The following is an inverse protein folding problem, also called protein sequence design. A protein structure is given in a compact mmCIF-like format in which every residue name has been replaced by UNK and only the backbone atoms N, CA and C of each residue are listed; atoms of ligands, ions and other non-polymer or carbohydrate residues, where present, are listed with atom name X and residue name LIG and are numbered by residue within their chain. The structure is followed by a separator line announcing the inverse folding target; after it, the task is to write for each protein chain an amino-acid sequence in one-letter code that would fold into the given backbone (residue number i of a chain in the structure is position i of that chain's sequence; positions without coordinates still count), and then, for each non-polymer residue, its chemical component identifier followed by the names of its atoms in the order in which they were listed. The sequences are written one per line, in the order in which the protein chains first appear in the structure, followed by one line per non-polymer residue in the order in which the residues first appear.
data_IF_777415433384
#
_entry.id   IF_777415433384
#
_cell.length_a   1.000
_cell.length_b   1.000
_cell.length_c   1.000
_cell.angle_alpha   90.00
_cell.angle_beta   90.00
_cell.angle_gamma   90.00
#
_symmetry.space_group_name_H-M   'P 1'
#
loop_
_entity.id
_entity.type
_entity.pdbx_description
1 polymer ?
#
# COMPACT_ATOMS: atom_id res chain seq x y z
N UNK A 1 -6.03 -27.82 -17.84
CA UNK A 1 -4.22 -27.05 -17.95
C UNK A 1 -4.17 -27.02 -16.42
N UNK A 2 -2.84 -27.38 -16.12
CA UNK A 2 -3.00 -27.50 -14.41
C UNK A 2 -2.34 -26.06 -13.69
N UNK A 3 -3.05 -26.11 -12.94
CA UNK A 3 -2.89 -24.40 -11.74
C UNK A 3 -1.39 -24.89 -11.24
N UNK A 4 -0.23 -24.32 -11.58
CA UNK A 4 1.31 -24.36 -10.40
C UNK A 4 1.05 -23.55 -10.03
N UNK A 5 1.41 -24.14 -8.30
CA UNK A 5 1.54 -23.52 -7.04
C UNK A 5 1.84 -22.04 -6.86
N UNK A 6 1.00 -21.41 -5.89
CA UNK A 6 1.83 -20.30 -5.08
C UNK A 6 2.32 -21.03 -3.98
N UNK A 7 3.91 -20.09 -4.27
CA UNK A 7 5.06 -19.89 -2.79
C UNK A 7 4.35 -19.14 -1.90
N UNK A 8 4.01 -19.47 -1.17
CA UNK A 8 3.53 -18.86 0.15
C UNK A 8 5.18 -18.62 0.74
N UNK A 9 5.58 -17.85 1.04
CA UNK A 9 7.14 -17.56 2.12
C UNK A 9 6.60 -17.36 3.16
N UNK A 10 6.28 -18.64 3.67
CA UNK A 10 5.97 -18.51 5.72
C UNK A 10 7.51 -18.42 6.09
N UNK A 11 7.69 -17.12 6.85
CA UNK A 11 8.66 -17.40 7.32
C UNK A 11 8.49 -17.42 8.73
N UNK A 12 9.25 -18.44 9.28
CA UNK A 12 8.90 -19.18 10.36
C UNK A 12 10.07 -18.36 11.67
N UNK A 13 9.41 -17.80 12.13
CA UNK A 13 10.32 -17.13 13.55
C UNK A 13 9.99 -19.04 14.84
N UNK A 14 11.38 -19.86 14.69
CA UNK A 14 11.48 -20.57 15.66
C UNK A 14 12.04 -20.12 17.29
N UNK A 15 11.28 -19.79 17.92
CA UNK A 15 11.08 -19.91 19.91
C UNK A 15 10.68 -21.26 20.35
N UNK A 16 11.83 -21.73 20.34
CA UNK A 16 12.41 -23.11 21.06
C UNK A 16 11.70 -22.35 22.70
N UNK A 17 11.08 -23.08 23.45
CA UNK A 17 10.61 -22.99 24.78
C UNK A 17 9.58 -23.46 25.47
N UNK A 18 9.71 -25.05 25.76
CA UNK A 18 8.93 -25.89 26.76
C UNK A 18 8.37 -25.23 27.37
N UNK A 19 7.51 -25.70 28.93
CA UNK A 19 6.55 -26.99 28.77
C UNK A 19 5.76 -26.83 29.76
N UNK A 20 4.37 -27.57 29.92
CA UNK A 20 3.82 -28.43 30.35
C UNK A 20 1.98 -28.10 30.55
N UNK A 21 1.75 -28.90 30.03
CA UNK A 21 0.40 -29.30 29.92
C UNK A 21 -0.60 -29.56 30.95
N UNK A 22 -2.09 -29.74 30.22
CA UNK A 22 -3.00 -30.53 30.83
C UNK A 22 -4.48 -29.25 31.20
N UNK A 23 -5.97 -29.63 31.04
CA UNK A 23 -6.56 -31.08 30.75
C UNK A 23 -8.04 -30.71 29.71
N UNK A 24 -8.47 -31.56 29.15
CA UNK A 24 -9.99 -31.51 28.66
C UNK A 24 -10.92 -30.78 29.18
N UNK A 25 -11.77 -30.56 28.19
CA UNK A 25 -13.34 -30.99 28.32
C UNK A 25 -14.19 -30.90 27.01
N UNK A 26 -14.58 -31.67 27.12
CA UNK A 26 -16.15 -32.57 25.78
C UNK A 26 -17.27 -31.72 26.46
N UNK A 27 -18.02 -31.71 25.31
CA UNK A 27 -19.19 -31.24 25.15
C UNK A 27 -19.91 -30.22 24.94
N UNK A 28 -21.09 -29.77 24.16
CA UNK A 28 -22.10 -31.03 23.74
C UNK A 28 -23.61 -29.72 23.66
N UNK A 29 -24.27 -29.54 22.50
CA UNK A 29 -25.54 -29.22 22.01
C UNK A 29 -25.53 -28.07 21.43
N UNK A 30 -26.36 -28.39 20.30
CA UNK A 30 -27.55 -28.53 20.13
C UNK A 30 -28.49 -27.60 20.00
N UNK A 31 -28.79 -26.58 19.55
CA UNK A 31 -30.32 -25.93 19.20
C UNK A 31 -30.89 -25.37 18.23
N UNK A 32 -31.06 -25.74 17.51
CA UNK A 32 -32.36 -25.06 16.38
C UNK A 32 -33.06 -24.01 17.44
N UNK A 33 -33.76 -23.08 16.83
CA UNK A 33 -35.14 -22.56 16.52
C UNK A 33 -35.16 -21.35 16.07
N UNK A 34 -36.22 -21.32 15.04
CA UNK A 34 -36.27 -20.23 14.08
C UNK A 34 -37.46 -19.53 15.01
N UNK A 35 -37.57 -17.91 14.92
CA UNK A 35 -38.58 -17.49 14.98
C UNK A 35 -38.82 -16.12 14.76
N UNK A 36 -39.82 -15.65 14.31
CA UNK A 36 -40.18 -14.91 13.03
C UNK A 36 -41.18 -13.60 13.74
N UNK A 37 -40.76 -12.57 12.93
CA UNK A 37 -41.70 -10.93 13.29
C UNK A 37 -42.03 -10.72 14.46
N UNK A 38 -42.21 -9.01 15.14
CA UNK A 38 -42.91 -8.29 14.61
C UNK A 38 -42.30 -6.95 14.65
N UNK A 39 -43.06 -6.31 13.86
CA UNK A 39 -43.12 -4.36 13.93
C UNK A 39 -43.63 -3.62 15.01
N UNK A 40 -43.07 -2.68 16.12
CA UNK A 40 -43.70 -1.49 15.93
C UNK A 40 -43.03 -0.14 16.24
N UNK A 41 -43.45 0.39 15.35
CA UNK A 41 -43.26 2.22 16.04
C UNK A 41 -43.50 2.45 17.72
N UNK A 42 -42.60 3.01 18.23
CA UNK A 42 -42.77 3.51 19.37
C UNK A 42 -41.50 5.13 18.96
N UNK A 43 -42.25 6.43 18.72
CA UNK A 43 -41.82 7.46 18.76
C UNK A 43 -41.65 7.84 20.37
N UNK A 44 -40.24 8.00 20.62
CA UNK A 44 -39.69 8.65 21.83
C UNK A 44 -39.08 9.85 21.48
N UNK A 45 -39.24 11.15 21.45
CA UNK A 45 -38.87 12.53 21.48
C UNK A 45 -37.99 12.20 22.96
N UNK A 46 -36.68 12.27 22.99
CA UNK A 46 -35.90 12.47 23.92
C UNK A 46 -34.57 13.37 23.67
N UNK A 47 -34.69 14.29 24.06
CA UNK A 47 -33.06 15.40 24.24
C UNK A 47 -32.04 15.03 24.65
N UNK A 48 -31.22 14.43 24.18
CA UNK A 48 -29.70 14.22 24.46
C UNK A 48 -28.86 14.58 23.59
N UNK A 49 -27.67 15.35 24.39
CA UNK A 49 -26.90 16.20 24.06
C UNK A 49 -25.82 15.56 22.78
N UNK A 50 -25.23 16.61 21.68
CA UNK A 50 -24.84 16.43 20.94
C UNK A 50 -23.58 16.25 21.09
N UNK A 51 -23.51 14.42 20.26
CA UNK A 51 -22.56 13.59 20.13
C UNK A 51 -22.59 13.25 18.84
N UNK A 52 -22.12 14.20 17.80
CA UNK A 52 -22.06 13.81 16.41
C UNK A 52 -21.52 12.60 16.53
N UNK A 53 -22.44 11.46 16.08
CA UNK A 53 -22.02 9.97 15.60
C UNK A 53 -21.97 10.39 14.16
N UNK A 54 -20.82 10.62 13.41
CA UNK A 54 -20.80 10.61 12.22
C UNK A 54 -21.46 9.32 11.56
N UNK A 55 -22.80 9.21 11.21
CA UNK A 55 -23.51 8.16 10.36
C UNK A 55 -22.30 7.87 9.66
N UNK A 56 -21.64 6.50 9.36
CA UNK A 56 -20.68 5.70 8.44
C UNK A 56 -21.42 5.53 7.54
N UNK A 57 -22.60 6.16 7.23
CA UNK A 57 -22.81 5.25 5.29
C UNK A 57 -21.69 5.25 5.25
N UNK A 58 -21.89 3.97 4.43
CA UNK A 58 -20.59 3.24 3.45
C UNK A 58 -20.28 4.19 2.45
N UNK A 59 -18.93 4.93 2.80
CA UNK A 59 -18.57 5.89 1.71
C UNK A 59 -18.25 5.64 0.07
N UNK A 60 -19.42 5.75 -0.40
CA UNK A 60 -19.34 5.57 -1.62
C UNK A 60 -18.11 5.68 -2.11
N UNK A 61 -17.46 4.75 -2.95
CA UNK A 61 -16.16 5.02 -4.18
C UNK A 61 -17.08 5.79 -5.05
N UNK A 62 -15.98 6.71 -4.97
CA UNK A 62 -16.24 8.23 -6.00
C UNK A 62 -14.62 8.78 -5.78
N UNK A 63 -14.39 9.60 -6.88
CA UNK A 63 -13.11 10.18 -7.64
C UNK A 63 -12.83 11.13 -6.50
N UNK A 64 -13.86 11.75 -5.46
CA UNK A 64 -13.31 13.01 -4.36
C UNK A 64 -12.40 12.03 -3.59
N UNK A 65 -13.07 10.99 -2.75
CA UNK A 65 -13.17 10.02 -2.02
C UNK A 65 -12.39 9.07 -2.11
N UNK A 66 -11.57 8.60 -3.42
CA UNK A 66 -10.67 8.00 -3.83
C UNK A 66 -9.41 9.15 -3.94
N UNK A 67 -9.54 10.15 -4.16
CA UNK A 67 -8.49 11.12 -4.32
C UNK A 67 -7.78 11.30 -2.88
N UNK A 68 -8.42 11.64 -2.02
CA UNK A 68 -8.30 11.62 -0.62
C UNK A 68 -8.08 10.41 0.31
N UNK A 69 -8.56 9.27 -0.44
CA UNK A 69 -7.63 8.39 0.39
C UNK A 69 -6.50 8.24 -0.38
N UNK A 70 -6.07 8.40 -1.35
CA UNK A 70 -4.66 8.23 -1.57
C UNK A 70 -3.56 9.04 -1.27
N UNK A 71 -4.06 10.64 -1.23
CA UNK A 71 -3.25 11.29 -0.24
C UNK A 71 -3.25 11.34 1.45
N UNK A 72 -4.05 10.59 1.79
CA UNK A 72 -3.90 9.87 3.08
C UNK A 72 -2.77 8.18 2.78
N UNK A 73 -3.07 7.47 2.52
CA UNK A 73 -1.79 6.54 2.20
C UNK A 73 -0.22 7.22 1.88
N UNK A 74 -0.32 8.28 0.85
CA UNK A 74 0.72 8.90 0.72
C UNK A 74 1.62 9.79 1.90
N UNK A 75 0.59 10.35 3.14
CA UNK A 75 0.94 11.29 3.73
C UNK A 75 0.75 9.86 5.41
N UNK A 76 0.42 9.23 5.51
CA UNK A 76 0.13 8.36 6.84
C UNK A 76 1.67 6.94 6.39
N UNK A 77 1.97 6.56 7.44
CA UNK A 77 3.06 6.21 7.78
C UNK A 77 4.30 6.78 8.66
N UNK A 78 5.15 5.75 9.40
CA UNK A 78 6.44 5.52 10.06
C UNK A 78 7.63 5.92 9.07
N UNK A 79 8.04 6.96 9.23
CA UNK A 79 9.82 6.83 8.77
C UNK A 79 10.39 5.79 8.92
N UNK A 80 11.27 5.29 8.16
CA UNK A 80 11.64 4.19 8.37
C UNK A 80 11.35 3.01 7.97
N UNK A 81 9.70 2.58 7.96
CA UNK A 81 9.58 1.47 7.43
C UNK A 81 8.85 1.16 6.62
N UNK A 82 9.82 1.73 5.02
CA UNK A 82 9.75 1.35 4.43
C UNK A 82 8.40 2.02 3.34
N UNK A 83 7.61 2.57 3.80
CA UNK A 83 6.82 3.95 3.33
C UNK A 83 6.95 5.06 2.66
N UNK A 84 6.15 5.60 1.66
CA UNK A 84 7.09 6.54 1.20
C UNK A 84 5.88 7.48 1.61
N UNK A 85 6.38 8.02 2.77
CA UNK A 85 5.61 9.20 3.26
C UNK A 85 6.13 10.26 3.42
N UNK A 86 5.14 11.50 2.67
CA UNK A 86 4.92 12.50 1.98
C UNK A 86 4.68 13.56 3.15
N UNK A 87 5.18 14.87 2.98
CA UNK A 87 4.29 16.19 3.16
C UNK A 87 3.15 16.08 3.10
N UNK A 88 2.05 16.81 4.17
CA UNK A 88 0.86 16.33 3.56
C UNK A 88 0.46 17.49 2.04
N UNK A 89 1.00 18.59 2.48
CA UNK A 89 0.25 19.42 0.83
C UNK A 89 1.31 18.52 -0.12
N UNK A 90 2.13 18.04 -0.20
CA UNK A 90 2.35 17.07 -1.54
C UNK A 90 1.09 16.09 -1.53
N UNK A 91 0.85 15.21 -0.65
CA UNK A 91 0.32 14.32 -0.54
C UNK A 91 -1.23 14.59 -1.25
N UNK A 92 -1.68 15.37 -0.73
CA UNK A 92 -3.29 16.75 -1.12
C UNK A 92 -2.96 16.69 -2.30
N UNK A 93 -1.82 17.14 -3.21
CA UNK A 93 -1.79 17.32 -4.15
C UNK A 93 -1.73 16.25 -5.53
N UNK A 94 -0.95 15.24 -4.82
CA UNK A 94 -0.99 14.01 -5.90
C UNK A 94 -2.39 13.14 -5.73
N UNK A 95 -2.88 12.76 -4.57
CA UNK A 95 -3.71 12.12 -4.14
C UNK A 95 -5.27 12.60 -5.16
N UNK A 96 -5.55 13.46 -5.53
CA UNK A 96 -6.48 13.61 -6.44
C UNK A 96 -6.35 13.30 -7.95
N UNK A 97 -4.83 13.37 -8.20
CA UNK A 97 -3.89 13.32 -9.81
C UNK A 97 -4.11 11.76 -10.20
N UNK A 98 -4.01 11.23 -9.05
CA UNK A 98 -3.92 9.38 -9.30
C UNK A 98 -5.40 9.47 -9.04
N UNK A 99 -6.50 9.60 -8.80
CA UNK A 99 -7.79 9.67 -8.68
C UNK A 99 -8.52 9.68 -10.04
N UNK A 100 -7.83 10.93 -10.74
CA UNK A 100 -8.25 11.69 -12.23
C UNK A 100 -7.91 10.38 -13.07
N UNK A 101 -6.37 10.23 -13.04
CA UNK A 101 -5.95 9.05 -13.84
C UNK A 101 -6.15 7.74 -13.86
N UNK A 102 -6.86 6.98 -13.21
CA UNK A 102 -7.07 5.69 -12.63
C UNK A 102 -8.57 5.61 -13.09
N UNK A 103 -9.16 6.62 -12.08
CA UNK A 103 -10.81 6.40 -11.88
C UNK A 103 -10.84 5.36 -10.71
N UNK A 104 -12.18 5.35 -10.60
CA UNK A 104 -13.05 4.48 -9.41
C UNK A 104 -13.22 3.14 -9.91
N UNK A 105 -13.51 2.46 -11.25
CA UNK A 105 -13.42 1.18 -11.38
C UNK A 105 -12.55 0.50 -11.53
N UNK A 106 -11.48 0.10 -11.49
CA UNK A 106 -10.29 -0.41 -10.83
C UNK A 106 -10.46 -1.13 -9.23
N UNK A 107 -10.56 -0.05 -8.72
CA UNK A 107 -10.84 -0.63 -7.17
C UNK A 107 -12.18 -0.79 -6.68
N UNK A 108 -13.46 -0.27 -7.25
CA UNK A 108 -14.61 -1.19 -7.30
C UNK A 108 -14.14 -2.45 -6.98
N UNK A 109 -13.57 -2.73 -8.63
CA UNK A 109 -13.68 -4.04 -9.39
C UNK A 109 -13.00 -5.07 -8.51
N UNK A 110 -11.88 -4.12 -7.77
CA UNK A 110 -11.00 -5.53 -6.57
C UNK A 110 -11.92 -5.45 -5.28
N UNK A 111 -13.35 -4.57 -5.12
CA UNK A 111 -13.87 -4.28 -3.81
C UNK A 111 -13.17 -4.16 -2.68
N UNK A 112 -12.27 -3.20 -2.97
CA UNK A 112 -11.77 -2.16 -1.96
C UNK A 112 -12.21 -1.15 -1.28
N UNK A 113 -12.37 -0.72 -0.17
CA UNK A 113 -12.80 0.12 0.55
C UNK A 113 -11.66 1.59 0.88
N UNK A 114 -12.66 2.74 1.11
CA UNK A 114 -11.75 4.11 1.34
C UNK A 114 -10.55 3.71 1.92
N UNK A 115 -10.66 2.85 3.55
CA UNK A 115 -10.14 1.92 4.55
C UNK A 115 -8.80 2.26 4.07
N UNK A 116 -9.00 0.59 3.37
CA UNK A 116 -8.07 0.01 2.36
C UNK A 116 -6.77 0.51 1.38
N UNK A 117 -7.79 1.43 0.44
CA UNK A 117 -6.75 2.38 -0.41
C UNK A 117 -6.34 3.72 0.54
N UNK A 118 -6.41 4.18 2.02
CA UNK A 118 -5.94 4.96 2.43
C UNK A 118 -4.72 4.64 3.72
N UNK A 119 -4.68 2.73 3.64
CA UNK A 119 -3.69 2.00 3.53
C UNK A 119 -2.64 2.52 2.89
N UNK A 120 -1.23 2.21 3.38
CA UNK A 120 0.03 2.76 2.93
C UNK A 120 0.43 1.26 1.83
N UNK A 121 0.36 1.42 0.51
CA UNK A 121 0.47 -0.21 0.10
C UNK A 121 -0.21 -0.68 -0.36
N UNK A 122 -1.34 -1.08 0.07
CA UNK A 122 -2.19 -2.04 0.43
C UNK A 122 -3.19 -1.68 -1.23
N UNK A 123 -3.40 -0.88 -1.53
CA UNK A 123 -4.15 -0.57 -2.87
C UNK A 123 -3.22 -1.09 -4.28
N UNK A 124 -2.10 -0.97 -4.22
CA UNK A 124 -1.09 -1.37 -5.69
C UNK A 124 -0.69 -2.32 -5.84
N UNK A 125 -0.89 -3.31 -4.64
CA UNK A 125 -1.00 -4.67 -4.61
C UNK A 125 -2.03 -5.65 -5.25
N UNK A 126 -3.07 -5.44 -4.90
CA UNK A 126 -4.36 -5.41 -5.50
C UNK A 126 -5.01 -5.02 -6.36
N UNK A 127 -4.20 -3.83 -7.34
CA UNK A 127 -5.07 -3.36 -9.09
C UNK A 127 -3.97 -3.73 -9.73
N UNK A 128 -3.52 -4.30 -10.42
CA UNK A 128 -3.13 -3.88 -11.86
C UNK A 128 -3.86 -2.94 -13.06
N UNK A 129 -2.97 -1.91 -13.32
CA UNK A 129 -3.33 -0.75 -13.39
C UNK A 129 -2.04 -0.72 -15.04
N UNK A 130 -2.55 -0.17 -16.12
CA UNK A 130 -2.06 -0.17 -17.62
C UNK A 130 -0.58 0.68 -17.16
N UNK A 131 0.05 0.77 -18.64
CA UNK A 131 1.34 1.69 -18.20
C UNK A 131 0.97 3.03 -18.30
N UNK A 132 0.08 3.44 -18.95
CA UNK A 132 -0.45 4.57 -19.03
C UNK A 132 -0.67 5.17 -17.62
N UNK A 133 -1.60 4.57 -16.63
CA UNK A 133 -1.93 4.83 -15.69
C UNK A 133 -1.04 4.99 -14.54
N UNK A 134 0.18 4.19 -14.26
CA UNK A 134 1.19 3.83 -13.57
C UNK A 134 2.13 5.18 -14.35
N UNK A 135 2.35 5.69 -15.23
CA UNK A 135 3.36 6.81 -15.79
C UNK A 135 2.37 8.28 -15.32
N UNK A 136 1.29 8.14 -15.60
CA UNK A 136 0.23 8.74 -15.02
C UNK A 136 0.48 9.52 -13.24
N UNK A 137 0.69 8.47 -12.60
CA UNK A 137 0.33 7.97 -11.22
C UNK A 137 2.35 8.59 -10.57
N UNK A 138 2.89 8.08 -11.45
CA UNK A 138 5.01 9.09 -11.51
C UNK A 138 4.58 10.16 -12.01
N UNK A 139 4.13 10.40 -13.12
CA UNK A 139 4.49 12.00 -13.84
C UNK A 139 4.07 13.15 -12.27
N UNK A 140 2.72 12.75 -11.57
CA UNK A 140 1.82 13.48 -10.62
C UNK A 140 3.00 13.67 -9.46
N UNK A 141 4.19 13.07 -9.25
CA UNK A 141 5.05 13.30 -8.22
C UNK A 141 5.91 14.56 -8.72
N UNK A 142 6.22 14.52 -9.71
CA UNK A 142 6.82 15.50 -10.43
C UNK A 142 5.93 16.83 -10.52
N UNK A 143 4.55 16.83 -10.86
CA UNK A 143 3.95 17.84 -11.21
C UNK A 143 3.33 18.96 -10.01
N UNK A 144 3.69 17.66 -8.77
CA UNK A 144 3.51 18.47 -7.35
C UNK A 144 4.78 18.70 -6.41
N UNK A 145 6.03 18.84 -7.56
CA UNK A 145 7.52 19.38 -6.83
C UNK A 145 7.95 18.22 -5.66
N UNK A 146 7.79 16.80 -6.26
CA UNK A 146 8.21 16.10 -5.15
C UNK A 146 9.09 15.29 -6.01
N UNK A 147 10.54 15.12 -5.58
CA UNK A 147 11.59 14.38 -6.14
C UNK A 147 11.36 13.03 -5.73
N UNK A 148 10.34 11.78 -6.84
CA UNK A 148 10.13 10.80 -6.01
C UNK A 148 11.18 9.81 -6.33
N UNK A 149 11.92 9.86 -6.96
CA UNK A 149 13.58 9.08 -7.91
C UNK A 149 14.35 9.57 -6.49
N UNK A 150 15.06 10.81 -6.50
CA UNK A 150 15.45 10.97 -5.05
C UNK A 150 15.42 10.44 -3.90
N UNK A 151 13.86 10.91 -2.99
CA UNK A 151 13.61 10.16 -2.54
C UNK A 151 13.64 8.69 -2.15
N UNK A 152 13.03 7.98 -3.42
CA UNK A 152 13.44 6.36 -2.94
C UNK A 152 14.41 5.89 -3.07
N UNK A 153 15.90 6.91 -3.42
CA UNK A 153 16.77 7.01 -3.49
C UNK A 153 17.83 6.52 -2.42
N UNK A 154 17.69 7.77 -1.67
CA UNK A 154 17.65 8.49 -0.78
C UNK A 154 17.04 7.24 0.52
N UNK A 155 16.41 6.81 0.56
CA UNK A 155 16.03 5.52 1.45
C UNK A 155 16.29 4.27 0.66
N UNK A 156 17.05 3.68 -0.18
CA UNK A 156 17.87 2.80 -0.66
C UNK A 156 19.18 2.96 0.38
N UNK A 157 19.62 4.22 0.05
CA UNK A 157 21.19 4.13 0.11
C UNK A 157 21.39 4.82 1.88
N UNK A 158 20.20 4.80 2.52
CA UNK A 158 20.91 5.21 3.54
C UNK A 158 21.34 4.61 4.92
N UNK A 159 21.55 3.05 4.32
CA UNK A 159 22.43 2.24 5.46
C UNK A 159 24.03 2.04 4.94
N UNK A 160 24.12 3.22 3.58
CA UNK A 160 25.61 3.29 2.81
C UNK A 160 26.80 4.18 3.63
N UNK A 161 28.09 4.09 3.38
CA UNK A 161 28.80 4.91 3.40
C UNK A 161 28.87 6.26 2.81
N UNK A 162 29.16 7.51 3.14
CA UNK A 162 28.82 8.43 2.43
C UNK A 162 29.01 8.78 0.84
N UNK A 163 30.49 8.09 1.05
CA UNK A 163 30.90 8.16 -0.51
C UNK A 163 30.01 6.84 -1.62
N UNK A 164 29.75 6.16 -0.61
CA UNK A 164 28.63 5.30 -1.28
C UNK A 164 27.80 5.89 -1.68
N UNK A 165 26.54 6.08 -0.80
CA UNK A 165 25.51 7.27 -1.08
C UNK A 165 25.44 8.47 -2.18
N UNK A 166 27.07 9.15 -2.20
CA UNK A 166 26.97 10.16 -3.23
C UNK A 166 26.86 9.51 -4.52
N UNK A 167 28.01 8.18 -4.45
CA UNK A 167 27.85 7.68 -6.34
C UNK A 167 26.67 7.58 -6.72
N UNK A 168 26.02 6.34 -5.54
CA UNK A 168 24.15 6.19 -6.44
C UNK A 168 23.71 7.08 -7.00
N UNK A 169 23.23 8.33 -6.01
CA UNK A 169 22.51 9.10 -6.42
C UNK A 169 23.75 10.28 -7.27
N UNK A 170 24.82 10.06 -7.78
CA UNK A 170 25.32 10.30 -8.82
C UNK A 170 25.23 9.15 -10.47
N UNK A 171 24.96 8.13 -10.17
CA UNK A 171 25.10 6.86 -11.37
C UNK A 171 23.98 6.42 -11.54
N UNK A 172 22.44 6.93 -10.67
CA UNK A 172 21.30 6.32 -10.85
C UNK A 172 21.12 6.85 -12.12
N UNK A 173 20.94 6.16 -12.94
CA UNK A 173 19.81 6.82 -14.03
C UNK A 173 18.47 6.77 -14.22
N UNK A 174 18.17 7.83 -14.23
CA UNK A 174 16.88 9.09 -14.10
C UNK A 174 15.90 7.89 -14.72
N UNK A 175 16.27 7.21 -16.37
CA UNK A 175 15.12 6.61 -17.22
C UNK A 175 14.99 5.70 -16.77
N UNK A 176 16.09 4.64 -15.96
CA UNK A 176 15.95 3.78 -15.39
C UNK A 176 15.13 3.16 -14.18
N UNK A 177 14.99 4.43 -13.12
CA UNK A 177 14.24 4.18 -11.86
C UNK A 177 12.43 5.17 -12.53
N UNK A 178 12.91 5.90 -13.46
CA UNK A 178 11.26 6.17 -13.95
C UNK A 178 10.52 4.95 -14.61
N UNK A 179 11.27 4.30 -15.26
CA UNK A 179 10.92 2.69 -15.72
C UNK A 179 10.20 1.92 -14.31
N UNK A 180 10.97 1.93 -13.67
CA UNK A 180 10.79 0.78 -12.60
C UNK A 180 10.31 1.08 -11.42
N UNK A 181 10.01 2.58 -11.58
CA UNK A 181 8.34 3.17 -10.41
C UNK A 181 7.41 3.12 -11.46
N UNK A 182 7.58 3.54 -12.61
CA UNK A 182 6.14 3.29 -12.82
C UNK A 182 5.67 1.93 -13.09
N UNK A 183 5.92 1.02 -13.38
CA UNK A 183 5.62 -0.27 -13.21
C UNK A 183 5.48 -0.60 -11.97
N UNK A 184 5.99 -0.49 -10.97
CA UNK A 184 6.14 -0.61 -9.79
C UNK A 184 4.61 0.38 -8.95
N UNK A 185 4.48 1.18 -9.44
CA UNK A 185 3.25 1.97 -9.21
C UNK A 185 1.55 1.43 -9.98
N UNK A 186 2.08 0.55 -11.25
CA UNK A 186 0.97 -0.13 -11.96
C UNK A 186 0.90 -1.82 -11.72
N UNK A 187 0.94 -1.56 -10.83
CA UNK A 187 1.07 -3.02 -9.67
C UNK A 187 1.63 -4.24 -10.58
N UNK A 188 2.41 -4.12 -11.76
CA UNK A 188 3.45 -4.86 -12.34
C UNK A 188 4.89 -4.94 -11.75
N UNK A 189 5.17 -6.24 -12.28
CA UNK A 189 7.13 -6.64 -11.98
C UNK A 189 7.90 -6.18 -12.54
N UNK A 190 8.46 -5.30 -11.10
CA UNK A 190 9.47 -4.17 -11.88
C UNK A 190 11.36 -4.75 -11.83
N UNK A 191 10.89 -6.29 -11.55
CA UNK A 191 12.16 -7.26 -10.89
C UNK A 191 13.23 -7.36 -11.95
N UNK A 192 12.50 -7.08 -13.32
CA UNK A 192 13.96 -6.97 -14.30
C UNK A 192 14.85 -5.17 -14.03
N UNK A 193 13.57 -4.56 -14.51
CA UNK A 193 14.14 -3.09 -14.50
C UNK A 193 14.95 -2.86 -13.26
N UNK A 194 14.64 -3.18 -11.84
CA UNK A 194 15.13 -2.90 -10.79
C UNK A 194 16.71 -3.50 -10.53
N UNK A 195 16.32 -4.88 -11.25
CA UNK A 195 17.85 -5.23 -10.72
C UNK A 195 19.03 -5.41 -12.19
N UNK A 196 18.06 -4.35 -12.76
CA UNK A 196 19.33 -3.77 -14.34
C UNK A 196 19.95 -2.65 -13.74
N UNK A 197 19.06 -1.83 -12.71
CA UNK A 197 19.18 -0.54 -12.35
C UNK A 197 20.55 -0.42 -10.97
N UNK A 198 20.09 -1.65 -10.15
CA UNK A 198 20.80 -1.76 -9.47
C UNK A 198 21.98 -2.57 -9.60
N UNK A 199 22.15 -3.48 -10.63
CA UNK A 199 23.62 -3.99 -10.94
C UNK A 199 24.33 -2.93 -11.92
N UNK A 200 23.90 -1.95 -12.38
CA UNK A 200 24.48 -1.02 -12.70
C UNK A 200 25.29 -0.10 -12.03
N UNK A 201 24.42 0.05 -10.77
CA UNK A 201 24.69 0.74 -9.60
C UNK A 201 25.49 0.16 -9.02
N UNK A 202 25.85 -0.75 -8.61
CA UNK A 202 26.34 -1.81 -7.84
C UNK A 202 27.29 -1.95 -8.29
N UNK A 203 28.21 -1.81 -9.62
CA UNK A 203 29.20 -2.08 -10.39
C UNK A 203 30.01 -0.57 -10.49
N UNK A 204 29.37 0.83 -10.94
CA UNK A 204 29.58 1.77 -11.16
C UNK A 204 29.96 2.28 -9.36
N UNK A 205 29.87 1.83 -8.32
CA UNK A 205 29.36 2.51 -6.98
C UNK A 205 30.58 1.22 -6.17
N UNK A 206 30.75 0.51 -6.83
CA UNK A 206 31.36 -1.09 -5.70
C UNK A 206 30.85 -1.20 -4.55
N UNK A 207 29.31 -1.62 -4.51
CA UNK A 207 28.42 -1.80 -3.29
C UNK A 207 28.37 -3.43 -3.53
N UNK A 208 27.91 -3.93 -1.88
CA UNK A 208 28.05 -5.39 -1.86
C UNK A 208 26.98 -5.71 -2.50
N UNK A 209 27.08 -6.97 -3.43
CA UNK A 209 25.76 -7.00 -4.40
C UNK A 209 24.76 -7.60 -3.53
N UNK A 210 23.65 -7.45 -3.75
CA UNK A 210 22.32 -7.92 -2.61
C UNK A 210 22.49 -9.30 -3.24
N UNK A 211 22.77 -10.34 -2.11
CA UNK A 211 22.98 -11.61 -1.72
C UNK A 211 21.36 -12.29 -2.43
N UNK A 212 21.31 -12.60 -2.92
CA UNK A 212 19.87 -13.20 -3.92
C UNK A 212 19.91 -14.32 -3.74
N UNK A 213 18.51 -14.80 -2.42
CA UNK A 213 17.85 -15.78 -1.66
C UNK A 213 17.05 -14.88 -1.94
#
# INVERSE_FOLDING_TARGET
MKRLAAAVLLVALVSVGCSSSNDKADKKDSSTSTTKADASDEKGEGTSEDEAKEDTKPTKLDEAALGKAFATSLSSGEEGSGALVLEKEAADCIGPKWAAAVGVEPYEKAGLTIEQISTPFTSSSLVTLTDKEGSAQFAAFGECGVDIVRKMTESIVGGLEEAQRACVLEKMDPDLAEAALSKLFSGQDAQTEYLAMMTAVSQACNLPMPSGE
#
